data_IF_711718011380
#
_entry.id   IF_711718011380
#
_cell.length_a   1.000
_cell.length_b   1.000
_cell.length_c   1.000
_cell.angle_alpha   90.00
_cell.angle_beta   90.00
_cell.angle_gamma   90.00
#
_symmetry.space_group_name_H-M   'P 1'
#
loop_
_entity.id
_entity.type
_entity.pdbx_description
1 polymer ?
#
# COMPACT_ATOMS: atom_id res chain seq x y z
N UNK A 1 -34.02 14.87 -49.28
CA UNK A 1 -33.06 14.88 -49.72
C UNK A 1 -31.76 15.68 -49.53
N UNK A 2 -31.60 16.30 -48.27
CA UNK A 2 -30.41 16.66 -47.42
C UNK A 2 -30.31 16.38 -45.83
N UNK A 3 -29.44 15.67 -45.38
CA UNK A 3 -29.37 15.56 -43.90
C UNK A 3 -28.51 16.36 -43.06
N UNK A 4 -29.08 17.64 -43.83
CA UNK A 4 -28.70 19.11 -42.25
C UNK A 4 -29.41 19.67 -41.55
N UNK A 5 -28.73 19.74 -40.81
CA UNK A 5 -29.54 20.38 -39.63
C UNK A 5 -28.96 21.84 -39.45
N UNK A 6 -29.49 23.16 -39.60
CA UNK A 6 -28.47 24.55 -39.14
C UNK A 6 -29.29 24.72 -37.63
N UNK A 7 -28.03 24.98 -36.80
CA UNK A 7 -28.41 25.54 -36.09
C UNK A 7 -29.03 26.73 -35.67
N UNK A 8 -30.35 26.83 -34.84
CA UNK A 8 -31.21 28.40 -34.52
C UNK A 8 -30.55 29.35 -33.42
N UNK A 9 -29.65 29.55 -32.81
CA UNK A 9 -28.95 30.23 -32.24
C UNK A 9 -27.36 30.21 -32.39
N UNK A 10 -27.04 31.21 -32.52
CA UNK A 10 -25.46 31.58 -32.33
C UNK A 10 -25.21 31.41 -31.05
N UNK A 11 -24.45 30.35 -30.88
CA UNK A 11 -23.50 30.55 -28.96
C UNK A 11 -22.74 31.68 -29.14
N UNK A 12 -22.91 32.34 -28.21
CA UNK A 12 -22.26 33.59 -27.36
C UNK A 12 -21.16 33.19 -26.79
N UNK A 13 -19.95 33.10 -27.47
CA UNK A 13 -18.78 32.58 -26.26
C UNK A 13 -18.29 33.98 -26.28
N UNK A 14 -17.81 33.97 -24.70
CA UNK A 14 -17.43 35.41 -23.85
C UNK A 14 -15.86 35.23 -24.25
N UNK A 15 -15.19 34.49 -24.23
CA UNK A 15 -13.82 34.93 -25.11
C UNK A 15 -13.24 33.90 -25.48
N UNK A 16 -13.12 34.09 -26.48
CA UNK A 16 -13.05 33.20 -28.35
C UNK A 16 -11.19 32.28 -28.02
N UNK A 17 -10.55 33.06 -27.24
CA UNK A 17 -9.59 32.26 -26.79
C UNK A 17 -9.33 30.95 -25.72
N UNK A 18 -10.37 30.69 -25.37
CA UNK A 18 -10.24 29.62 -24.54
C UNK A 18 -10.97 28.54 -25.21
N UNK A 19 -10.13 27.60 -25.20
CA UNK A 19 -9.96 26.89 -25.96
C UNK A 19 -11.12 25.51 -25.24
N UNK A 20 -11.36 25.56 -24.49
CA UNK A 20 -12.32 24.15 -24.10
C UNK A 20 -13.80 25.14 -23.81
N UNK A 21 -13.45 26.27 -23.22
CA UNK A 21 -15.15 26.67 -23.80
C UNK A 21 -15.57 26.22 -25.38
N UNK A 22 -14.79 26.84 -26.26
CA UNK A 22 -15.05 26.79 -27.54
C UNK A 22 -15.29 25.39 -28.17
N UNK A 23 -14.62 24.45 -27.40
CA UNK A 23 -14.49 22.77 -27.15
C UNK A 23 -15.99 22.66 -26.95
N UNK A 24 -16.22 22.89 -25.91
CA UNK A 24 -17.56 22.34 -25.22
C UNK A 24 -18.65 23.55 -26.21
N UNK A 25 -18.98 24.08 -26.49
CA UNK A 25 -19.63 24.84 -27.74
C UNK A 25 -20.01 23.91 -28.91
N UNK A 26 -18.77 23.55 -29.46
CA UNK A 26 -18.74 23.13 -30.41
C UNK A 26 -19.52 21.44 -30.46
N UNK A 27 -19.42 20.71 -28.93
CA UNK A 27 -19.76 19.84 -28.96
C UNK A 27 -21.55 19.55 -28.36
N UNK A 28 -21.59 20.97 -27.86
CA UNK A 28 -23.22 21.21 -27.71
C UNK A 28 -23.90 21.60 -28.64
N UNK A 29 -23.80 21.65 -30.10
CA UNK A 29 -24.10 22.26 -31.56
C UNK A 29 -24.32 21.05 -32.15
N UNK A 30 -23.09 20.30 -32.08
CA UNK A 30 -23.36 18.88 -32.83
C UNK A 30 -24.19 17.67 -31.97
N UNK A 31 -24.36 17.88 -30.80
CA UNK A 31 -25.10 16.93 -29.80
C UNK A 31 -26.66 17.01 -30.23
N UNK A 32 -26.63 18.60 -30.05
CA UNK A 32 -28.26 19.11 -30.57
C UNK A 32 -28.78 18.90 -31.79
N UNK A 33 -28.00 18.78 -32.62
CA UNK A 33 -28.02 18.28 -34.04
C UNK A 33 -27.86 16.83 -34.40
N UNK A 34 -27.70 16.34 -33.38
CA UNK A 34 -27.76 14.98 -33.50
C UNK A 34 -29.10 14.69 -32.97
N UNK A 35 -29.58 15.21 -32.04
CA UNK A 35 -30.57 14.39 -31.59
C UNK A 35 -31.78 15.21 -32.24
N UNK A 36 -31.84 16.29 -32.92
CA UNK A 36 -32.53 16.72 -33.74
C UNK A 36 -32.86 15.78 -35.04
N UNK A 37 -32.04 15.20 -35.07
CA UNK A 37 -31.97 14.27 -36.62
C UNK A 37 -32.47 12.90 -35.90
N UNK A 38 -32.03 12.37 -34.81
CA UNK A 38 -32.84 11.17 -34.11
C UNK A 38 -34.50 11.60 -34.34
N UNK A 39 -34.83 12.31 -34.15
CA UNK A 39 -36.56 12.60 -34.20
C UNK A 39 -37.10 12.78 -35.62
N UNK A 40 -35.68 13.22 -36.56
CA UNK A 40 -36.31 13.37 -38.25
C UNK A 40 -36.46 11.98 -38.18
N UNK A 41 -35.32 11.11 -38.16
CA UNK A 41 -35.24 9.54 -38.89
C UNK A 41 -36.44 8.29 -38.58
N UNK A 42 -36.58 8.86 -36.72
CA UNK A 42 -37.71 8.37 -36.45
C UNK A 42 -38.87 8.13 -36.99
N UNK A 43 -39.29 9.67 -37.01
CA UNK A 43 -40.58 10.25 -37.66
C UNK A 43 -40.66 9.47 -39.22
N UNK A 44 -39.40 9.48 -39.76
CA UNK A 44 -39.28 9.08 -41.14
C UNK A 44 -39.23 7.33 -41.30
N UNK A 45 -39.24 6.73 -40.24
CA UNK A 45 -38.82 5.14 -40.17
C UNK A 45 -37.89 4.59 -40.66
N UNK A 46 -36.81 5.71 -40.57
CA UNK A 46 -35.23 4.93 -41.04
C UNK A 46 -34.78 4.89 -39.18
N UNK A 47 -33.66 3.27 -39.58
CA UNK A 47 -32.96 2.78 -38.80
C UNK A 47 -31.56 3.79 -38.20
N UNK A 48 -31.49 4.43 -37.47
CA UNK A 48 -30.04 5.53 -37.47
C UNK A 48 -29.10 4.44 -36.03
N UNK A 49 -29.50 3.57 -35.65
CA UNK A 49 -28.51 3.21 -34.37
C UNK A 49 -27.53 1.96 -35.23
N UNK A 50 -26.72 2.01 -35.55
CA UNK A 50 -25.68 0.50 -35.48
C UNK A 50 -25.84 -0.39 -35.06
N UNK A 51 -25.86 -1.29 -35.38
CA UNK A 51 -26.32 -2.42 -34.84
C UNK A 51 -24.88 -3.37 -34.46
N UNK A 52 -24.81 -3.52 -33.18
CA UNK A 52 -23.64 -4.29 -32.19
C UNK A 52 -23.06 -5.34 -33.24
N UNK A 53 -23.95 -6.11 -33.96
CA UNK A 53 -23.41 -7.40 -34.82
C UNK A 53 -23.03 -7.31 -36.28
N UNK A 54 -22.89 -5.76 -36.81
CA UNK A 54 -22.71 -5.23 -38.16
C UNK A 54 -21.20 -5.10 -38.09
N UNK A 55 -20.27 -5.87 -38.45
CA UNK A 55 -19.53 -5.75 -38.65
C UNK A 55 -18.94 -5.21 -40.43
N UNK A 56 -18.75 -4.58 -40.36
CA UNK A 56 -17.94 -3.24 -42.18
C UNK A 56 -17.26 -2.57 -41.64
N UNK A 57 -16.25 -2.17 -42.42
CA UNK A 57 -15.49 -1.50 -42.31
C UNK A 57 -14.97 0.18 -41.67
N UNK A 58 -14.76 -0.06 -40.67
CA UNK A 58 -14.71 1.57 -39.76
C UNK A 58 -13.58 2.48 -40.44
N UNK A 59 -13.93 3.99 -40.05
CA UNK A 59 -13.27 4.64 -40.07
C UNK A 59 -11.50 4.11 -39.84
N UNK A 60 -11.53 3.46 -39.00
CA UNK A 60 -10.26 3.35 -37.78
C UNK A 60 -10.13 2.12 -37.60
N UNK A 61 -9.05 1.16 -38.46
CA UNK A 61 -8.94 -0.05 -38.15
C UNK A 61 -9.10 -0.20 -36.43
N UNK A 62 -9.11 -1.68 -36.19
CA UNK A 62 -8.74 -2.22 -35.09
C UNK A 62 -7.95 -2.07 -34.50
N UNK A 63 -6.57 -2.74 -34.65
CA UNK A 63 -5.20 -2.06 -34.67
C UNK A 63 -4.79 -0.65 -33.72
N UNK A 64 -5.79 0.22 -34.36
CA UNK A 64 -5.46 1.33 -34.33
C UNK A 64 -6.08 2.24 -32.87
N UNK A 65 -7.34 1.71 -32.87
CA UNK A 65 -8.24 1.38 -32.12
C UNK A 65 -7.66 0.90 -30.35
N UNK A 66 -7.23 -0.07 -30.33
CA UNK A 66 -6.54 -1.09 -29.56
C UNK A 66 -5.52 -0.47 -28.91
N UNK A 67 -4.28 0.01 -29.77
CA UNK A 67 -3.24 1.47 -29.31
C UNK A 67 -3.90 2.43 -28.17
N UNK A 68 -5.07 2.98 -29.23
CA UNK A 68 -5.35 4.18 -27.87
C UNK A 68 -6.14 3.61 -26.59
N UNK A 69 -6.77 2.50 -26.53
CA UNK A 69 -7.31 1.99 -25.90
C UNK A 69 -6.10 1.81 -24.92
N UNK A 70 -5.16 1.16 -25.05
CA UNK A 70 -4.20 1.01 -24.41
C UNK A 70 -3.47 2.05 -23.31
N UNK A 71 -3.08 3.35 -24.31
CA UNK A 71 -3.03 4.51 -23.90
C UNK A 71 -3.55 4.80 -22.73
N UNK A 72 -4.98 5.09 -22.76
CA UNK A 72 -6.28 5.33 -21.97
C UNK A 72 -6.31 4.06 -20.56
N UNK A 73 -5.81 3.13 -20.56
CA UNK A 73 -5.59 1.98 -19.30
C UNK A 73 -4.10 3.01 -18.80
N UNK A 74 -3.30 2.38 -19.40
CA UNK A 74 -1.89 3.12 -18.77
C UNK A 74 -2.10 4.31 -18.37
N UNK A 75 -2.78 5.29 -18.68
CA UNK A 75 -2.77 6.97 -18.02
C UNK A 75 -3.72 6.40 -17.03
N UNK A 76 -4.73 5.90 -16.95
CA UNK A 76 -5.83 5.92 -16.06
C UNK A 76 -4.99 4.72 -14.40
N UNK A 77 -4.30 3.51 -14.94
CA UNK A 77 -3.16 2.88 -13.77
C UNK A 77 -2.22 3.88 -13.28
N UNK A 78 -1.48 4.79 -14.41
CA UNK A 78 -1.00 5.67 -13.55
C UNK A 78 -1.52 7.32 -12.74
N UNK A 79 -2.47 7.52 -12.74
CA UNK A 79 -3.15 8.05 -11.76
C UNK A 79 -3.82 7.47 -10.85
N UNK A 80 -4.39 6.64 -10.67
CA UNK A 80 -4.69 5.11 -9.67
C UNK A 80 -3.21 4.76 -9.08
N UNK A 81 -2.15 4.20 -9.31
CA UNK A 81 -0.74 4.06 -8.86
C UNK A 81 0.00 5.30 -8.12
N UNK A 82 -0.61 6.72 -8.70
CA UNK A 82 0.20 8.21 -7.51
C UNK A 82 -0.94 8.08 -6.67
N UNK A 83 -2.48 7.76 -6.87
CA UNK A 83 -3.45 7.99 -5.76
C UNK A 83 -3.22 7.01 -4.57
N UNK A 84 -3.18 5.52 -5.12
CA UNK A 84 -2.61 4.66 -3.95
C UNK A 84 -0.89 4.89 -3.36
N UNK A 85 -0.16 5.45 -3.87
CA UNK A 85 0.70 6.05 -3.34
C UNK A 85 0.70 7.20 -2.44
N UNK A 86 -0.39 8.04 -2.55
CA UNK A 86 -0.61 8.89 -1.44
C UNK A 86 -0.87 8.58 -0.40
N UNK A 87 -2.19 7.39 -0.87
CA UNK A 87 -2.83 7.02 0.48
C UNK A 87 -2.15 6.34 1.06
N UNK A 88 -1.25 5.29 0.48
CA UNK A 88 -0.01 4.69 1.71
C UNK A 88 0.92 5.62 2.39
N UNK A 89 1.38 6.85 2.13
CA UNK A 89 1.95 7.49 2.42
C UNK A 89 1.43 8.33 3.92
N UNK A 90 -0.15 8.45 3.45
CA UNK A 90 -0.84 9.07 4.85
C UNK A 90 -1.50 7.96 5.64
N UNK A 91 -1.22 6.78 5.44
CA UNK A 91 -2.07 5.69 6.30
C UNK A 91 -0.29 5.09 7.00
N UNK A 92 0.76 5.90 6.43
CA UNK A 92 2.28 4.79 7.17
C UNK A 92 1.84 6.00 8.33
N UNK A 93 1.52 7.57 7.77
CA UNK A 93 2.09 8.69 8.73
C UNK A 93 1.15 8.01 10.06
N UNK A 94 0.04 8.45 9.44
CA UNK A 94 -1.40 8.38 10.62
C UNK A 94 -1.27 6.56 11.51
N UNK A 95 -0.93 5.65 11.09
CA UNK A 95 0.20 4.75 12.23
C UNK A 95 0.92 4.78 12.77
N UNK A 96 1.88 5.94 12.09
CA UNK A 96 2.69 5.73 13.64
C UNK A 96 2.21 7.15 14.57
N UNK A 97 1.62 7.76 14.20
CA UNK A 97 0.65 8.95 15.33
C UNK A 97 -0.15 7.88 16.20
N UNK A 98 -1.10 6.98 15.82
CA UNK A 98 -1.48 6.37 16.60
C UNK A 98 -0.94 5.30 17.78
N UNK A 99 0.34 4.94 17.10
CA UNK A 99 1.33 4.36 17.83
C UNK A 99 2.06 5.09 18.81
N UNK A 100 2.38 6.08 18.60
CA UNK A 100 3.18 7.31 19.28
C UNK A 100 1.70 7.54 20.68
N UNK A 101 0.82 7.96 19.97
CA UNK A 101 -0.63 8.08 21.19
C UNK A 101 -1.02 7.40 21.95
N UNK A 102 -0.90 5.57 21.55
CA UNK A 102 -1.22 4.75 22.13
C UNK A 102 -0.15 4.18 23.39
N UNK A 103 0.99 4.68 22.53
CA UNK A 103 2.20 4.84 23.69
C UNK A 103 2.08 6.04 24.98
N UNK A 104 1.63 7.10 24.24
CA UNK A 104 1.77 7.86 25.22
C UNK A 104 0.76 8.23 26.37
N UNK A 105 -1.12 7.41 26.26
CA UNK A 105 -1.98 6.59 26.59
C UNK A 105 -1.66 5.53 27.67
N UNK A 106 -0.89 5.00 27.35
CA UNK A 106 -0.38 3.79 27.86
C UNK A 106 0.57 4.11 29.11
N UNK A 107 1.13 5.23 28.93
CA UNK A 107 2.16 5.62 30.05
C UNK A 107 1.50 6.58 31.13
N UNK A 108 0.33 7.37 30.43
CA UNK A 108 -0.55 7.99 31.33
C UNK A 108 -1.26 7.56 32.30
N UNK A 109 -1.36 6.53 31.60
CA UNK A 109 -2.69 5.49 32.32
C UNK A 109 -1.57 4.49 33.56
N UNK A 110 -0.61 4.41 33.13
CA UNK A 110 0.47 3.97 34.46
C UNK A 110 0.80 4.71 35.59
N UNK A 111 1.26 5.83 35.38
CA UNK A 111 1.28 7.29 35.47
C UNK A 111 0.12 7.26 36.72
N UNK A 112 -0.74 7.45 36.01
CA UNK A 112 -2.54 7.15 36.77
C UNK A 112 -2.81 6.27 38.27
N UNK A 113 -2.52 5.61 37.55
CA UNK A 113 -2.32 4.49 38.22
C UNK A 113 -1.62 4.14 39.76
N UNK A 114 -0.40 4.42 39.60
CA UNK A 114 0.99 4.55 40.37
C UNK A 114 0.26 5.79 41.27
N UNK A 115 -0.13 6.82 40.95
CA UNK A 115 -0.31 8.01 41.60
C UNK A 115 -1.80 7.77 42.67
N UNK A 116 -2.87 6.94 41.91
CA UNK A 116 -3.75 6.56 42.68
C UNK A 116 -3.24 5.42 44.01
N UNK A 117 -2.57 4.38 43.24
CA UNK A 117 -1.85 3.41 44.75
C UNK A 117 -1.24 4.41 45.69
N UNK A 118 -0.40 5.18 45.31
CA UNK A 118 0.40 6.03 46.35
C UNK A 118 -0.34 7.13 47.00
N UNK A 119 -1.41 7.89 46.55
CA UNK A 119 -2.30 8.63 47.32
C UNK A 119 -2.82 7.28 48.54
N UNK A 120 -3.28 6.26 47.93
CA UNK A 120 -4.26 5.19 49.14
C UNK A 120 -3.27 5.04 50.08
N UNK A 121 -1.95 4.54 49.65
CA UNK A 121 -1.14 3.97 50.67
C UNK A 121 -1.24 5.45 51.72
N UNK A 122 -0.89 7.02 51.15
CA UNK A 122 -0.52 7.76 51.63
C UNK A 122 -1.75 7.96 52.75
N UNK A 123 -3.07 7.53 52.36
CA UNK A 123 -3.85 8.18 53.26
C UNK A 123 -4.34 7.05 54.10
N UNK A 124 -3.76 5.98 54.01
CA UNK A 124 -3.64 4.68 54.80
C UNK A 124 -2.82 4.90 55.93
N UNK A 125 -1.45 5.21 55.79
CA UNK A 125 -0.53 5.70 56.72
C UNK A 125 -1.03 7.01 57.83
N UNK A 126 -1.64 8.00 56.86
CA UNK A 126 -2.85 8.78 57.80
C UNK A 126 -3.82 8.56 58.92
N UNK A 127 -4.36 7.35 58.33
CA UNK A 127 -5.59 7.20 59.32
C UNK A 127 -5.48 6.33 60.45
N UNK A 128 -3.65 5.80 60.63
CA UNK A 128 -3.55 4.89 61.68
C UNK A 128 -4.23 3.63 61.14
N UNK A 129 -4.08 3.25 60.46
CA UNK A 129 -4.67 1.45 60.05
C UNK A 129 -3.36 0.48 60.55
N UNK A 130 -2.56 0.61 61.13
CA UNK A 130 -1.07 0.00 61.42
C UNK A 130 -2.05 -1.31 61.77
N UNK A 131 -3.00 -2.48 60.98
CA UNK A 131 -2.78 -3.54 61.04
C UNK A 131 -1.68 -4.26 60.42
N UNK A 132 -1.13 -5.56 60.80
CA UNK A 132 0.30 -5.71 60.83
C UNK A 132 0.17 -7.09 59.79
N UNK A 133 -0.46 -7.01 58.41
CA UNK A 133 -0.18 -8.24 58.22
C UNK A 133 0.70 -8.32 57.09
N UNK A 134 2.74 -8.30 57.17
CA UNK A 134 3.26 -8.94 56.24
C UNK A 134 2.56 -9.97 55.44
N UNK A 135 1.38 -9.21 54.41
CA UNK A 135 1.88 -10.00 52.87
C UNK A 135 3.50 -10.01 52.11
N UNK A 136 4.18 -11.32 52.64
CA UNK A 136 4.93 -11.99 52.24
C UNK A 136 4.63 -12.07 50.52
N UNK A 137 5.19 -11.46 49.35
CA UNK A 137 5.22 -11.24 48.33
C UNK A 137 6.36 -12.14 47.64
N UNK A 138 7.25 -12.59 48.66
CA UNK A 138 8.31 -13.73 48.28
C UNK A 138 7.33 -14.85 47.92
N UNK A 139 6.31 -15.27 48.90
CA UNK A 139 5.93 -16.19 48.21
C UNK A 139 5.13 -16.89 47.38
N UNK A 140 4.82 -16.02 46.64
CA UNK A 140 4.12 -15.98 45.01
C UNK A 140 5.01 -16.11 44.24
N UNK A 141 6.08 -15.77 44.30
CA UNK A 141 7.29 -15.77 43.15
C UNK A 141 7.59 -17.32 43.09
N UNK A 142 7.60 -18.29 44.03
CA UNK A 142 7.38 -19.91 44.07
C UNK A 142 6.48 -20.42 43.03
N UNK A 143 6.61 -20.35 41.94
CA UNK A 143 5.88 -21.38 41.11
C UNK A 143 6.32 -22.74 41.39
N UNK A 144 5.28 -23.37 41.84
CA UNK A 144 5.55 -25.13 41.75
C UNK A 144 5.40 -25.52 40.41
N UNK A 145 6.98 -25.47 40.08
CA UNK A 145 7.44 -26.57 38.70
C UNK A 145 6.11 -27.59 38.23
N UNK A 146 5.20 -26.90 36.87
CA UNK A 146 4.25 -28.44 36.52
C UNK A 146 5.09 -29.34 36.35
N UNK A 147 5.36 -30.15 37.03
CA UNK A 147 5.40 -32.06 36.41
C UNK A 147 5.04 -31.97 34.73
N UNK A 148 6.27 -32.11 34.52
CA UNK A 148 6.20 -32.56 32.82
C UNK A 148 7.66 -32.83 32.30
N UNK A 149 7.82 -34.11 33.28
CA UNK A 149 9.10 -34.64 33.10
C UNK A 149 9.56 -35.23 31.51
N UNK A 150 10.57 -33.90 30.89
CA UNK A 150 11.51 -34.56 30.04
C UNK A 150 12.77 -34.42 30.48
N UNK A 151 13.04 -35.74 31.27
CA UNK A 151 13.84 -36.63 31.17
C UNK A 151 15.16 -36.33 29.75
N UNK A 152 15.87 -35.84 29.83
CA UNK A 152 16.78 -35.72 28.61
C UNK A 152 17.74 -34.06 28.74
N UNK A 153 18.82 -34.35 29.47
CA UNK A 153 19.99 -33.64 29.36
C UNK A 153 20.33 -33.75 28.08
N UNK A 154 20.87 -33.06 27.15
CA UNK A 154 21.34 -32.35 26.32
C UNK A 154 21.37 -31.42 25.87
N UNK A 155 22.25 -30.41 25.09
CA UNK A 155 22.16 -29.12 24.51
C UNK A 155 21.79 -29.11 22.92
N UNK A 156 20.31 -28.52 23.28
CA UNK A 156 19.62 -28.60 22.36
C UNK A 156 20.36 -27.79 21.04
N UNK A 157 21.20 -28.71 20.38
CA UNK A 157 21.87 -27.67 19.07
C UNK A 157 20.93 -26.18 18.83
N UNK A 158 21.09 -25.25 18.73
CA UNK A 158 20.48 -24.20 17.99
C UNK A 158 20.04 -24.32 16.81
N UNK A 159 18.50 -24.44 16.48
CA UNK A 159 18.09 -24.18 15.29
C UNK A 159 19.31 -23.59 13.78
N UNK A 160 19.71 -23.80 12.89
CA UNK A 160 20.12 -23.28 12.29
C UNK A 160 19.62 -22.12 11.73
N UNK A 161 18.34 -21.47 12.05
CA UNK A 161 17.61 -20.16 11.81
C UNK A 161 17.86 -19.16 12.68
N UNK A 162 17.94 -20.03 13.90
CA UNK A 162 18.45 -19.12 15.25
C UNK A 162 20.23 -18.82 15.19
N UNK A 163 21.02 -20.10 14.98
CA UNK A 163 21.89 -19.86 14.50
C UNK A 163 22.82 -18.55 13.58
N UNK A 164 22.28 -18.13 12.21
CA UNK A 164 21.83 -17.48 11.55
C UNK A 164 21.48 -16.08 12.11
N UNK A 165 20.76 -15.76 12.42
CA UNK A 165 20.09 -14.72 13.59
C UNK A 165 21.37 -14.70 14.67
N UNK A 166 21.88 -15.16 15.32
CA UNK A 166 22.65 -15.19 16.04
C UNK A 166 23.94 -14.48 15.75
N UNK A 167 24.65 -15.17 14.29
CA UNK A 167 25.81 -14.27 13.55
C UNK A 167 25.53 -13.17 13.29
N UNK A 168 24.25 -12.97 12.29
CA UNK A 168 23.68 -11.80 11.72
C UNK A 168 23.37 -10.50 13.27
N UNK A 169 22.80 -10.65 13.68
CA UNK A 169 22.16 -9.60 15.01
C UNK A 169 22.97 -9.87 16.31
N UNK A 170 24.02 -11.04 17.00
CA UNK A 170 24.33 -11.07 17.84
C UNK A 170 22.90 -11.68 18.60
N UNK A 171 23.93 -12.45 20.45
CA UNK A 171 23.04 -13.35 20.97
C UNK A 171 22.38 -11.86 22.27
N UNK A 172 21.08 -10.82 22.18
CA UNK A 172 20.75 -10.71 23.41
C UNK A 172 20.84 -9.63 23.40
N UNK A 173 21.80 -8.12 22.71
CA UNK A 173 21.99 -6.69 22.86
C UNK A 173 23.16 -5.92 21.81
N UNK A 174 22.73 -4.25 21.78
CA UNK A 174 23.18 -3.82 21.25
C UNK A 174 24.21 -3.88 20.25
N UNK A 175 24.26 -4.52 19.32
CA UNK A 175 25.69 -4.17 18.18
C UNK A 175 24.93 -3.52 16.97
N UNK A 176 25.28 -1.88 17.27
CA UNK A 176 25.04 -1.19 16.24
C UNK A 176 25.77 -0.51 15.43
N UNK A 177 27.13 -1.25 15.54
CA UNK A 177 28.45 -1.27 14.95
C UNK A 177 29.13 -1.98 14.11
N UNK A 178 28.16 -3.18 13.92
CA UNK A 178 28.38 -4.69 12.97
C UNK A 178 28.07 -4.45 11.46
N UNK A 179 27.37 -3.25 11.68
CA UNK A 179 27.01 -2.70 10.00
C UNK A 179 27.53 -1.35 9.60
N UNK A 180 28.49 -0.96 9.86
CA UNK A 180 29.52 -0.26 9.34
C UNK A 180 30.46 -0.57 8.31
N UNK A 181 29.99 0.14 7.01
CA UNK A 181 31.34 -0.50 6.22
C UNK A 181 32.54 -0.31 6.47
N UNK A 182 33.25 -0.82 6.73
CA UNK A 182 34.88 -1.20 6.59
C UNK A 182 35.65 -0.91 5.58
N UNK A 183 36.21 -0.35 5.56
CA UNK A 183 37.05 0.16 4.00
C UNK A 183 37.98 -0.93 3.01
N UNK A 184 37.92 -1.88 3.96
CA UNK A 184 38.04 -3.80 3.31
C UNK A 184 36.52 -4.11 2.15
N UNK A 185 35.36 -4.05 2.93
CA UNK A 185 34.08 -4.21 2.64
C UNK A 185 33.48 -3.51 1.33
N UNK A 186 34.03 -2.33 1.24
CA UNK A 186 33.86 -1.33 0.01
C UNK A 186 34.50 -1.61 -1.09
N UNK A 187 35.61 -2.28 -1.03
CA UNK A 187 36.79 -2.59 -2.45
C UNK A 187 36.48 -4.24 -2.08
N UNK A 188 36.09 -5.06 -1.49
CA UNK A 188 35.39 -6.45 -1.92
C UNK A 188 34.80 -6.96 -3.25
N UNK A 189 34.82 -6.85 -4.33
CA UNK A 189 33.61 -7.25 -5.47
C UNK A 189 34.20 -8.52 -5.76
N UNK A 190 34.40 -9.87 -4.72
CA UNK A 190 34.49 -10.80 -5.45
C UNK A 190 33.34 -11.41 -5.02
N UNK A 191 32.21 -11.02 -4.68
CA UNK A 191 30.57 -11.50 -5.36
C UNK A 191 29.46 -10.95 -6.23
N UNK A 192 30.84 -9.75 -6.54
CA UNK A 192 29.99 -8.71 -7.95
C UNK A 192 30.48 -10.13 -9.47
N UNK A 193 29.33 -10.63 -10.05
CA UNK A 193 29.58 -11.24 -11.32
C UNK A 193 28.79 -10.48 -12.28
N UNK A 194 29.66 -10.17 -13.01
CA UNK A 194 29.60 -9.56 -14.26
C UNK A 194 28.85 -10.69 -15.33
N UNK A 195 27.56 -10.34 -15.97
CA UNK A 195 26.85 -10.61 -16.84
C UNK A 195 27.27 -10.52 -18.18
N UNK A 196 28.62 -11.92 -18.38
CA UNK A 196 29.52 -11.28 -19.74
C UNK A 196 27.86 -11.51 -21.13
N UNK A 197 27.95 -10.47 -21.73
CA UNK A 197 27.23 -10.21 -23.06
C UNK A 197 27.96 -11.66 -23.84
N UNK A 198 27.55 -12.60 -24.56
CA UNK A 198 27.53 -13.68 -25.32
C UNK A 198 27.93 -15.20 -24.75
N UNK A 199 27.85 -15.43 -23.82
CA UNK A 199 27.77 -16.83 -23.47
C UNK A 199 26.43 -17.39 -23.26
N UNK A 200 26.30 -17.96 -23.91
CA UNK A 200 24.60 -18.99 -23.87
C UNK A 200 24.54 -20.01 -23.52
N UNK A 201 23.96 -20.86 -22.40
CA UNK A 201 22.94 -21.43 -22.69
C UNK A 201 23.87 -22.94 -22.02
N UNK A 202 23.83 -23.46 -20.49
CA UNK A 202 23.60 -24.78 -20.16
C UNK A 202 23.76 -24.92 -18.25
N UNK A 203 22.23 -24.69 -17.82
CA UNK A 203 21.04 -26.09 -17.85
C UNK A 203 21.36 -26.88 -16.69
N UNK A 204 20.21 -26.39 -15.37
CA UNK A 204 19.76 -27.43 -14.48
C UNK A 204 18.90 -26.73 -13.61
N UNK A 205 17.28 -27.14 -14.33
CA UNK A 205 16.35 -26.69 -13.22
C UNK A 205 16.55 -27.04 -12.10
N UNK A 206 16.78 -26.81 -10.82
CA UNK A 206 16.14 -27.26 -9.54
C UNK A 206 15.21 -26.27 -8.85
N UNK A 207 14.14 -26.70 -9.17
CA UNK A 207 12.74 -25.95 -8.35
C UNK A 207 12.78 -25.81 -6.63
N UNK A 208 12.54 -24.37 -6.27
CA UNK A 208 11.82 -23.95 -4.91
C UNK A 208 12.34 -22.74 -5.02
N UNK A 209 10.76 -22.00 -5.06
CA UNK A 209 9.71 -21.58 -4.19
C UNK A 209 10.21 -20.65 -3.54
N UNK A 210 9.13 -19.48 -3.52
CA UNK A 210 8.85 -18.45 -2.36
C UNK A 210 9.39 -17.19 -2.74
N UNK A 211 8.29 -16.52 -3.56
CA UNK A 211 8.02 -14.67 -2.21
C UNK A 211 9.06 -13.86 -2.41
N UNK A 212 8.71 -13.10 -2.97
CA UNK A 212 8.37 -11.90 -2.55
C UNK A 212 9.57 -10.43 -2.30
N UNK A 213 8.79 -9.50 -2.80
CA UNK A 213 9.38 -8.24 -2.60
C UNK A 213 10.66 -7.74 -2.91
N UNK A 214 10.90 -6.20 -4.01
CA UNK A 214 10.15 -5.18 -3.89
C UNK A 214 11.39 -4.56 -2.88
N UNK A 215 11.49 -3.13 -4.02
CA UNK A 215 12.30 -1.87 -3.62
C UNK A 215 13.18 -1.54 -3.95
N UNK A 216 12.97 -0.66 -4.95
CA UNK A 216 13.29 0.84 -5.46
C UNK A 216 12.58 1.25 -5.81
#
# INVERSE_FOLDING_TARGET
ETQVITGGSEEQLEEVEDDLQRELAFYNQALDAAKQAVVQFDKAGMKWRRPEDYYAEMVKSDDHMLRVKEQLNFETEKIEAAEQRRKQREGKRFQKQMQSEKEKEKAQEKKRSITEVSKWRKQREKSGYAEKEEFDIDKFSRKPKKAGERIGGGFAEKSKKREYRDTKFGFGGRKRLKKQNTAESTADMSSYRPATPGGGRGGRGRGRGGGGRGGG
#
